data_IF_271160875864
#
_entry.id   IF_271160875864
#
_cell.length_a   1.000
_cell.length_b   1.000
_cell.length_c   1.000
_cell.angle_alpha   90.00
_cell.angle_beta   90.00
_cell.angle_gamma   90.00
#
_symmetry.space_group_name_H-M   'P 1'
#
loop_
_entity.id
_entity.type
_entity.pdbx_description
1 polymer ?
#
# COMPACT_ATOMS: atom_id res chain seq x y z
N UNK A 1 -30.82 49.10 -37.74
CA UNK A 1 -29.61 49.61 -36.97
C UNK A 1 -28.44 48.73 -37.28
N UNK A 2 -27.49 49.47 -37.74
CA UNK A 2 -26.23 49.59 -36.72
C UNK A 2 -25.12 48.48 -36.43
N UNK A 3 -24.03 48.58 -36.46
CA UNK A 3 -22.81 49.16 -36.96
C UNK A 3 -21.51 47.72 -37.39
N UNK A 4 -20.73 48.09 -38.47
CA UNK A 4 -19.44 47.07 -38.23
C UNK A 4 -18.48 47.95 -37.19
N UNK A 5 -17.10 47.61 -37.26
CA UNK A 5 -16.27 46.56 -37.67
C UNK A 5 -15.07 45.91 -36.62
N UNK A 6 -14.05 45.64 -36.29
CA UNK A 6 -12.91 45.25 -35.46
C UNK A 6 -12.22 43.98 -36.01
N UNK A 7 -10.71 44.90 -36.75
CA UNK A 7 -9.37 44.01 -37.07
C UNK A 7 -8.61 43.84 -35.53
N UNK A 8 -7.41 42.99 -36.17
CA UNK A 8 -6.44 42.44 -34.93
C UNK A 8 -6.30 41.47 -34.25
N UNK A 9 -5.54 40.23 -34.31
CA UNK A 9 -3.95 40.13 -34.41
C UNK A 9 -3.45 39.51 -34.33
N UNK A 10 -2.23 39.63 -35.30
CA UNK A 10 -1.30 38.55 -35.43
C UNK A 10 -0.37 38.08 -34.32
N UNK A 11 -0.27 37.22 -33.27
CA UNK A 11 0.69 36.80 -32.73
C UNK A 11 1.41 35.54 -33.17
N UNK A 12 2.46 35.32 -34.26
CA UNK A 12 3.26 34.16 -34.21
C UNK A 12 4.10 34.23 -32.92
N UNK A 13 3.77 32.92 -32.07
CA UNK A 13 4.91 32.28 -31.25
C UNK A 13 5.30 31.45 -32.38
N UNK A 14 6.60 31.48 -32.13
CA UNK A 14 7.78 30.65 -32.63
C UNK A 14 7.93 28.78 -31.61
N UNK A 15 7.62 28.23 -32.80
CA UNK A 15 7.73 26.82 -32.09
C UNK A 15 9.61 26.68 -31.91
N UNK A 16 9.62 26.38 -30.62
CA UNK A 16 10.66 26.13 -30.09
C UNK A 16 10.74 24.41 -29.49
N UNK A 17 11.86 23.48 -30.18
CA UNK A 17 11.61 22.39 -30.00
C UNK A 17 12.68 22.41 -28.66
N UNK A 18 11.43 21.98 -27.94
CA UNK A 18 12.31 21.36 -26.70
C UNK A 18 13.01 19.96 -26.75
N UNK A 19 13.96 19.57 -27.14
CA UNK A 19 14.40 18.38 -26.37
C UNK A 19 14.08 17.21 -25.59
N UNK A 20 13.40 16.36 -26.09
CA UNK A 20 13.47 15.30 -25.51
C UNK A 20 14.31 14.69 -24.69
N UNK A 21 14.42 15.06 -23.35
CA UNK A 21 15.00 14.24 -22.28
C UNK A 21 14.21 12.62 -21.87
N UNK A 22 14.69 11.87 -22.70
CA UNK A 22 14.64 10.55 -22.51
C UNK A 22 15.13 9.99 -21.56
N UNK A 23 15.06 9.59 -20.19
CA UNK A 23 15.60 8.88 -19.11
C UNK A 23 15.37 7.90 -18.86
N UNK A 24 16.52 7.30 -19.93
CA UNK A 24 16.82 5.81 -20.15
C UNK A 24 16.76 5.10 -18.55
N UNK A 25 16.39 4.65 -17.87
CA UNK A 25 16.70 3.45 -16.89
C UNK A 25 17.77 2.71 -16.96
N UNK A 26 18.98 3.07 -17.61
CA UNK A 26 20.41 2.58 -17.39
C UNK A 26 20.69 1.63 -16.38
N UNK A 27 20.90 0.26 -16.40
CA UNK A 27 21.73 -0.31 -15.97
C UNK A 27 22.52 0.03 -14.96
N UNK A 28 23.00 0.34 -13.71
CA UNK A 28 24.05 1.01 -13.57
C UNK A 28 25.15 -0.36 -12.74
N UNK A 29 25.84 -0.02 -14.04
CA UNK A 29 27.19 -1.10 -14.31
C UNK A 29 28.26 0.32 -12.85
N UNK A 30 28.66 -0.63 -12.23
CA UNK A 30 29.64 -0.18 -10.95
C UNK A 30 30.79 0.27 -11.89
N UNK A 31 31.13 1.42 -11.99
CA UNK A 31 32.41 2.20 -12.27
C UNK A 31 33.33 2.41 -11.04
N UNK A 32 34.32 1.59 -11.33
CA UNK A 32 35.30 1.84 -9.77
C UNK A 32 36.38 3.13 -10.08
N UNK A 33 36.21 3.89 -9.70
CA UNK A 33 37.29 5.15 -10.06
C UNK A 33 37.58 5.20 -8.67
N UNK A 34 39.55 4.91 -8.73
CA UNK A 34 40.15 5.75 -7.91
C UNK A 34 40.32 7.12 -7.49
N UNK A 35 39.65 7.49 -6.50
CA UNK A 35 40.21 9.08 -6.62
C UNK A 35 40.61 9.17 -5.11
N UNK A 36 41.59 9.81 -4.73
CA UNK A 36 42.16 10.43 -3.42
C UNK A 36 41.81 11.72 -3.79
N UNK A 37 41.21 12.17 -2.69
CA UNK A 37 40.88 13.62 -1.55
C UNK A 37 39.77 13.86 -1.04
N UNK A 38 38.87 13.36 0.29
CA UNK A 38 38.69 14.57 1.40
C UNK A 38 38.38 13.69 2.34
N UNK A 39 38.47 14.24 3.55
CA UNK A 39 38.33 12.97 4.52
C UNK A 39 36.95 13.25 5.34
N UNK A 40 35.92 12.16 5.29
CA UNK A 40 34.71 11.74 5.71
C UNK A 40 34.60 10.15 5.13
N UNK A 41 34.54 9.53 6.00
CA UNK A 41 34.47 7.54 5.66
C UNK A 41 33.35 7.76 5.05
N UNK A 42 33.28 6.93 4.17
CA UNK A 42 31.26 6.89 3.49
C UNK A 42 30.15 6.31 4.44
N UNK A 43 30.84 5.52 5.93
CA UNK A 43 29.81 6.09 7.13
C UNK A 43 29.47 7.00 7.36
N UNK A 44 30.29 8.24 7.73
CA UNK A 44 30.10 9.33 7.78
C UNK A 44 29.17 10.32 7.25
N UNK A 45 29.49 10.29 6.11
CA UNK A 45 28.53 10.46 4.78
C UNK A 45 26.94 10.04 4.72
N UNK A 46 27.10 8.77 5.06
CA UNK A 46 25.63 7.88 4.64
C UNK A 46 25.19 8.50 5.99
N UNK A 47 25.61 8.35 7.15
CA UNK A 47 24.93 9.11 8.36
C UNK A 47 24.39 10.76 8.23
N UNK A 48 25.36 11.26 7.46
CA UNK A 48 24.33 12.72 7.35
C UNK A 48 23.00 12.74 6.42
N UNK A 49 23.47 11.92 5.59
CA UNK A 49 22.04 11.68 4.50
C UNK A 49 20.76 11.14 5.25
N UNK A 50 20.87 9.97 6.42
CA UNK A 50 20.28 9.51 6.49
C UNK A 50 19.96 10.25 7.68
N UNK A 51 20.12 10.84 8.40
CA UNK A 51 19.99 12.30 9.17
C UNK A 51 18.85 13.18 8.48
N UNK A 52 19.17 13.33 7.40
CA UNK A 52 18.30 14.53 6.63
C UNK A 52 16.92 13.50 6.32
N UNK A 53 17.34 12.72 5.62
CA UNK A 53 15.82 11.58 5.22
C UNK A 53 15.40 11.53 6.19
N UNK A 54 15.45 10.71 7.42
CA UNK A 54 14.57 10.37 8.17
C UNK A 54 14.19 11.87 9.16
N UNK A 55 14.63 13.13 8.68
CA UNK A 55 13.89 14.86 9.38
C UNK A 55 13.17 14.79 8.61
N UNK A 56 13.29 14.59 6.71
CA UNK A 56 12.48 15.22 5.99
C UNK A 56 10.84 14.44 5.90
N UNK A 57 10.72 12.86 6.13
CA UNK A 57 10.37 11.47 6.64
C UNK A 57 8.86 12.22 7.52
N UNK A 58 9.59 12.83 8.50
CA UNK A 58 8.98 12.93 10.01
C UNK A 58 8.10 14.41 9.68
N UNK A 59 8.74 15.00 9.39
CA UNK A 59 8.27 16.54 9.02
C UNK A 59 6.88 16.16 8.15
N UNK A 60 6.75 15.28 7.20
CA UNK A 60 5.60 15.13 5.81
C UNK A 60 4.77 14.21 6.76
N UNK A 61 5.30 12.95 7.26
CA UNK A 61 3.84 12.36 8.58
C UNK A 61 3.30 13.72 9.21
N UNK A 62 4.25 14.53 10.01
CA UNK A 62 3.68 15.11 11.12
C UNK A 62 1.82 15.96 10.15
N UNK A 63 2.24 16.26 8.91
CA UNK A 63 1.23 17.07 8.97
C UNK A 63 0.44 16.15 7.89
N UNK A 64 0.67 15.00 7.71
CA UNK A 64 -0.94 13.74 7.33
C UNK A 64 -1.45 13.07 8.39
N UNK A 65 -1.88 13.54 9.70
CA UNK A 65 -2.70 13.36 11.06
C UNK A 65 -3.75 12.61 10.70
N UNK A 66 -3.95 11.49 9.97
CA UNK A 66 -5.54 10.51 9.84
C UNK A 66 -4.95 9.65 10.14
N UNK A 67 -5.06 9.05 11.85
CA UNK A 67 -5.25 7.78 12.41
C UNK A 67 -6.53 7.13 11.98
N UNK A 68 -6.68 6.43 10.99
CA UNK A 68 -7.49 5.26 10.49
C UNK A 68 -7.42 4.43 11.28
N UNK A 69 -8.91 4.42 11.72
CA UNK A 69 -9.04 3.11 13.19
C UNK A 69 -10.31 2.17 12.56
N UNK A 70 -9.97 1.02 12.82
CA UNK A 70 -11.07 0.09 11.92
C UNK A 70 -12.43 -0.10 13.32
N UNK A 71 -13.18 0.08 12.78
CA UNK A 71 -14.45 -0.34 14.11
C UNK A 71 -14.92 -1.41 14.46
N UNK A 72 -14.39 -1.79 15.94
CA UNK A 72 -14.96 -3.33 16.19
C UNK A 72 -13.69 -3.86 16.51
N UNK A 73 -12.73 -3.95 15.48
CA UNK A 73 -11.52 -4.35 15.53
C UNK A 73 -10.91 -4.12 16.89
N UNK A 74 -9.64 -5.05 17.16
CA UNK A 74 -8.82 -4.56 17.90
C UNK A 74 -7.25 -5.06 17.10
N UNK A 75 -6.65 -3.96 17.00
CA UNK A 75 -5.15 -3.49 16.07
C UNK A 75 -4.39 -4.05 17.17
N UNK A 76 -3.23 -5.00 16.58
CA UNK A 76 -2.29 -5.66 17.09
C UNK A 76 -1.01 -5.73 15.70
N UNK A 77 0.36 -5.43 16.62
CA UNK A 77 1.18 -5.13 15.14
C UNK A 77 2.53 -6.05 15.38
N UNK A 78 3.49 -6.74 14.54
CA UNK A 78 4.45 -7.56 14.82
C UNK A 78 5.41 -7.20 14.23
N UNK A 79 6.33 -6.21 14.11
CA UNK A 79 7.25 -5.99 12.89
C UNK A 79 6.35 -4.72 11.10
N UNK A 80 6.41 -5.51 10.12
CA UNK A 80 5.81 -5.40 9.04
C UNK A 80 4.39 -6.01 9.17
N UNK A 81 3.93 -6.59 10.01
CA UNK A 81 2.64 -7.85 9.63
C UNK A 81 1.62 -7.09 10.85
N UNK A 82 0.43 -6.96 10.22
CA UNK A 82 -0.74 -6.21 11.01
C UNK A 82 -1.68 -7.33 11.18
N UNK A 83 -2.73 -7.13 12.07
CA UNK A 83 -3.37 -8.02 12.68
C UNK A 83 -4.55 -7.47 13.33
N UNK A 84 -5.79 -7.53 12.85
CA UNK A 84 -7.46 -7.03 12.94
C UNK A 84 -7.46 -8.23 13.94
N UNK A 85 -8.47 -8.15 15.08
CA UNK A 85 -9.65 -9.18 15.74
C UNK A 85 -10.60 -8.84 16.06
N UNK A 86 -11.42 -9.94 15.57
CA UNK A 86 -12.95 -9.21 16.16
C UNK A 86 -14.00 -10.34 16.40
N UNK A 87 -14.64 -10.49 17.58
CA UNK A 87 -15.75 -10.86 17.65
C UNK A 87 -16.82 -10.62 16.80
N UNK A 88 -18.10 -11.67 15.88
CA UNK A 88 -19.10 -11.67 15.70
C UNK A 88 -19.86 -12.47 15.67
N UNK A 89 -20.82 -12.41 16.69
CA UNK A 89 -21.89 -13.28 17.55
C UNK A 89 -20.92 -14.81 17.79
N UNK A 90 -20.61 -15.92 17.35
CA UNK A 90 -20.11 -16.83 17.43
C UNK A 90 -18.71 -17.52 16.86
N UNK A 91 -18.49 -16.48 16.14
CA UNK A 91 -17.48 -16.50 15.09
C UNK A 91 -16.19 -15.63 15.76
N UNK A 92 -15.33 -15.56 15.94
CA UNK A 92 -14.04 -15.12 15.80
C UNK A 92 -12.87 -14.66 14.49
N UNK A 93 -12.78 -13.13 14.00
CA UNK A 93 -12.62 -13.10 12.87
C UNK A 93 -11.18 -12.37 12.88
N UNK A 94 -10.52 -12.76 11.99
CA UNK A 94 -8.76 -12.41 11.44
C UNK A 94 -8.89 -11.81 10.96
N UNK A 95 -8.42 -10.40 10.46
CA UNK A 95 -7.49 -9.73 9.60
C UNK A 95 -5.99 -9.87 9.40
N UNK A 96 -5.48 -10.48 8.49
CA UNK A 96 -3.56 -10.01 8.51
C UNK A 96 -3.24 -9.33 6.98
N UNK A 97 -2.63 -8.68 7.59
CA UNK A 97 -2.09 -8.21 6.26
C UNK A 97 -0.28 -7.62 6.96
N UNK A 98 0.61 -7.62 5.40
CA UNK A 98 1.80 -6.82 5.99
C UNK A 98 2.56 -6.21 4.77
N UNK A 99 2.86 -5.11 5.64
CA UNK A 99 3.35 -3.58 4.35
C UNK A 99 4.14 -3.98 3.78
N UNK A 100 5.19 -5.01 4.18
CA UNK A 100 6.39 -5.31 3.24
C UNK A 100 6.00 -5.01 1.84
N UNK A 101 6.94 -4.61 0.82
CA UNK A 101 6.96 -4.44 -0.77
C UNK A 101 5.39 -4.36 -0.99
N UNK A 102 4.56 -3.10 -0.14
CA UNK A 102 2.72 -3.03 -0.74
C UNK A 102 2.85 -1.67 -1.23
N UNK A 103 3.71 -0.91 -1.36
CA UNK A 103 4.01 0.27 -1.76
C UNK A 103 3.52 0.59 -3.45
N UNK A 104 2.62 1.39 -4.04
CA UNK A 104 2.04 1.32 -4.98
C UNK A 104 2.51 2.52 -5.31
N UNK A 105 3.09 3.35 -6.52
CA UNK A 105 2.74 4.37 -6.91
C UNK A 105 2.57 5.01 -8.36
N UNK A 106 1.22 5.29 -8.57
CA UNK A 106 0.02 5.50 -9.69
C UNK A 106 1.13 6.75 -9.96
N UNK A 107 1.85 6.17 -11.11
CA UNK A 107 2.16 6.97 -12.25
C UNK A 107 1.52 7.41 -13.07
N UNK A 108 0.04 6.77 -13.57
CA UNK A 108 -0.94 7.32 -14.52
C UNK A 108 -2.05 8.30 -13.70
N UNK A 109 -1.23 8.89 -12.69
CA UNK A 109 -2.38 10.09 -11.66
C UNK A 109 -2.89 11.32 -12.91
N UNK A 110 -3.32 10.87 -13.98
CA UNK A 110 -3.50 12.41 -15.32
C UNK A 110 -4.52 13.38 -15.00
N UNK A 111 -4.55 13.31 -12.74
CA UNK A 111 -5.86 14.44 -12.40
C UNK A 111 -5.29 14.94 -11.35
N UNK A 112 -5.71 16.52 -12.13
CA UNK A 112 -5.59 17.30 -10.71
C UNK A 112 -4.00 18.02 -10.43
N UNK A 113 -3.70 18.89 -11.09
CA UNK A 113 -2.52 19.59 -11.22
C UNK A 113 -1.14 19.39 -11.82
N UNK A 114 -0.59 19.56 -12.68
CA UNK A 114 0.61 18.81 -13.65
C UNK A 114 1.72 19.32 -12.96
N UNK A 115 1.88 19.33 -11.85
CA UNK A 115 3.08 19.46 -10.61
C UNK A 115 3.15 19.09 -9.57
N UNK A 116 1.62 18.30 -9.08
CA UNK A 116 1.84 17.23 -7.97
C UNK A 116 2.55 16.23 -8.13
N UNK A 117 3.69 15.66 -7.79
CA UNK A 117 4.21 14.19 -7.10
C UNK A 117 3.09 13.03 -7.12
N UNK A 118 3.27 11.78 -7.61
CA UNK A 118 2.58 11.11 -7.36
C UNK A 118 2.89 10.55 -6.13
N UNK A 119 1.83 10.50 -4.91
CA UNK A 119 1.57 10.38 -4.13
C UNK A 119 2.15 8.41 -3.59
N UNK A 120 2.68 7.20 -3.02
CA UNK A 120 2.70 6.66 -2.71
C UNK A 120 1.59 5.99 -1.50
N UNK A 121 1.11 5.21 -2.49
CA UNK A 121 0.13 4.36 -1.46
C UNK A 121 0.11 3.00 -1.26
N UNK A 122 0.21 2.52 0.21
CA UNK A 122 0.10 0.71 0.20
C UNK A 122 -0.93 0.02 0.32
N UNK A 123 -0.62 -1.11 -0.81
CA UNK A 123 -1.95 -1.90 -1.19
C UNK A 123 -1.62 -3.44 -1.01
N UNK A 124 -1.30 -4.10 0.63
CA UNK A 124 -1.63 -4.61 0.72
C UNK A 124 -1.98 -6.05 0.54
N UNK A 125 -1.91 -6.92 -0.27
CA UNK A 125 -2.87 -8.15 0.11
C UNK A 125 -2.87 -8.31 1.90
N UNK A 126 -4.69 -9.19 1.46
CA UNK A 126 -4.57 -9.53 3.18
C UNK A 126 -5.49 -10.69 3.21
N UNK A 127 -5.13 -11.44 4.18
CA UNK A 127 -5.74 -12.59 4.88
C UNK A 127 -6.95 -12.34 5.58
N UNK A 128 -8.16 -13.42 5.15
CA UNK A 128 -8.97 -13.19 6.27
C UNK A 128 -9.54 -14.91 6.85
N UNK A 129 -9.30 -14.81 8.11
CA UNK A 129 -10.08 -15.39 8.94
C UNK A 129 -12.12 -16.20 9.65
N UNK A 130 -12.73 -16.86 9.58
CA UNK A 130 -13.74 -16.43 10.51
C UNK A 130 -13.45 -17.70 10.47
N UNK A 131 -13.56 -17.97 12.05
CA UNK A 131 -12.95 -19.43 12.85
C UNK A 131 -14.49 -19.75 13.76
N UNK A 132 -15.06 -20.82 13.29
CA UNK A 132 -16.19 -21.46 14.15
C UNK A 132 -15.97 -22.68 14.56
N UNK A 133 -15.79 -23.15 15.85
CA UNK A 133 -15.92 -24.38 16.10
C UNK A 133 -14.51 -24.80 15.67
N UNK A 134 -14.25 -26.20 15.11
CA UNK A 134 -13.18 -27.11 15.02
C UNK A 134 -12.82 -26.34 13.80
N UNK A 135 -13.37 -25.71 12.69
CA UNK A 135 -13.31 -25.31 11.38
C UNK A 135 -13.01 -23.49 11.29
N UNK A 136 -11.85 -23.14 10.59
CA UNK A 136 -12.16 -21.66 9.91
C UNK A 136 -12.49 -21.56 8.33
N UNK A 137 -12.63 -20.26 8.17
CA UNK A 137 -13.15 -20.33 6.35
C UNK A 137 -11.95 -19.45 6.08
N UNK A 138 -11.07 -19.17 5.51
CA UNK A 138 -10.09 -18.81 4.87
C UNK A 138 -10.29 -17.51 3.61
N UNK A 139 -9.96 -16.60 3.37
CA UNK A 139 -9.87 -15.90 2.14
C UNK A 139 -8.62 -15.55 1.56
N UNK A 140 -7.51 -15.54 0.99
CA UNK A 140 -6.92 -14.78 0.44
C UNK A 140 -7.31 -13.37 -0.32
N UNK A 141 -7.59 -12.13 -0.07
CA UNK A 141 -7.41 -11.16 -0.58
C UNK A 141 -6.76 -10.60 -1.46
N UNK A 142 -6.96 -9.48 -2.54
CA UNK A 142 -5.99 -8.36 -2.60
C UNK A 142 -6.98 -7.57 -3.05
N UNK A 143 -6.29 -5.87 -2.90
CA UNK A 143 -6.70 -4.67 -2.47
C UNK A 143 -7.06 -4.30 -4.23
N UNK A 144 -7.69 -3.48 -4.26
CA UNK A 144 -8.30 -3.31 -5.82
C UNK A 144 -8.45 -1.81 -5.86
N UNK A 145 -8.72 -1.32 -7.09
CA UNK A 145 -9.54 0.06 -7.22
C UNK A 145 -10.95 -0.34 -7.52
N UNK A 146 -11.39 0.08 -6.86
CA UNK A 146 -13.61 0.23 -6.97
C UNK A 146 -13.40 1.26 -7.84
N UNK A 147 -14.99 1.65 -7.88
CA UNK A 147 -15.96 2.59 -8.44
C UNK A 147 -15.30 4.02 -7.74
N UNK A 148 -15.01 4.81 -8.33
CA UNK A 148 -15.72 6.51 -7.41
C UNK A 148 -14.16 6.86 -6.40
N UNK A 149 -13.31 5.91 -7.10
CA UNK A 149 -11.86 6.11 -6.29
C UNK A 149 -11.19 5.70 -5.17
N UNK A 150 -12.25 4.60 -4.75
CA UNK A 150 -12.78 4.04 -3.34
C UNK A 150 -11.75 2.69 -3.65
N UNK A 151 -11.34 2.43 -2.92
CA UNK A 151 -10.99 0.58 -2.95
C UNK A 151 -12.12 -0.17 -2.55
N UNK A 152 -11.72 -1.50 -3.03
CA UNK A 152 -12.35 -2.51 -2.75
C UNK A 152 -11.44 -3.93 -2.57
N UNK A 153 -11.90 -5.09 -2.70
CA UNK A 153 -11.19 -6.49 -2.82
C UNK A 153 -11.24 -7.23 -3.77
N UNK A 154 -10.41 -8.08 -4.42
CA UNK A 154 -11.07 -9.48 -5.05
C UNK A 154 -10.67 -10.56 -4.23
N UNK A 155 -10.96 -11.28 -3.94
CA UNK A 155 -10.90 -12.93 -3.63
C UNK A 155 -10.09 -13.43 -4.72
N UNK A 156 -8.67 -14.09 -4.35
CA UNK A 156 -7.61 -14.29 -4.72
C UNK A 156 -7.50 -16.59 -4.48
N UNK A 157 -8.08 -16.11 -3.35
CA UNK A 157 -8.18 -17.97 -3.05
C UNK A 157 -9.33 -18.15 -1.62
N UNK A 158 -9.74 -19.15 -1.93
CA UNK A 158 -10.30 -19.32 -0.36
C UNK A 158 -10.28 -21.07 -0.35
N UNK A 159 -10.73 -21.04 1.40
CA UNK A 159 -10.48 -23.35 1.88
C UNK A 159 -11.34 -22.89 2.88
N UNK A 160 -11.64 -24.22 3.66
CA UNK A 160 -11.26 -24.76 4.78
C UNK A 160 -10.33 -25.05 5.09
N UNK A 161 -9.85 -24.67 6.49
CA UNK A 161 -8.76 -25.24 7.51
C UNK A 161 -9.57 -25.84 8.99
N UNK A 162 -8.72 -26.33 9.87
CA UNK A 162 -8.88 -26.62 10.86
C UNK A 162 -8.29 -25.46 11.65
N UNK A 163 -8.99 -24.96 12.58
CA UNK A 163 -8.68 -23.82 13.59
C UNK A 163 -7.69 -23.68 13.97
N UNK A 164 -6.69 -22.26 14.16
CA UNK A 164 -5.47 -22.51 14.26
C UNK A 164 -5.44 -23.07 15.90
N UNK A 165 -4.20 -23.68 16.12
CA UNK A 165 -4.48 -24.15 18.09
C UNK A 165 -3.32 -23.41 18.63
N UNK A 166 -3.32 -22.61 19.36
CA UNK A 166 -2.49 -21.75 20.06
C UNK A 166 -1.96 -20.57 18.66
N UNK A 167 -0.35 -20.71 18.65
CA UNK A 167 0.64 -19.67 17.82
C UNK A 167 0.25 -20.75 16.50
N UNK A 168 0.32 -21.94 15.70
CA UNK A 168 0.17 -22.68 15.23
C UNK A 168 -1.03 -22.38 14.00
N UNK A 169 -0.59 -21.28 13.20
CA UNK A 169 -1.47 -20.91 12.00
C UNK A 169 -1.40 -21.38 11.13
N UNK A 170 -0.07 -22.94 10.48
CA UNK A 170 0.01 -23.16 9.09
C UNK A 170 -0.65 -23.94 8.75
N UNK A 171 -0.68 -23.92 7.37
CA UNK A 171 -2.33 -24.42 6.89
C UNK A 171 -1.20 -25.78 6.15
N UNK A 172 -1.53 -26.77 6.44
CA UNK A 172 -1.09 -28.13 5.47
C UNK A 172 -1.12 -28.30 4.28
N UNK A 173 -0.27 -28.43 3.14
CA UNK A 173 -0.34 -28.52 1.80
C UNK A 173 -1.56 -29.37 1.50
N UNK A 174 -1.90 -29.98 2.03
CA UNK A 174 -2.58 -31.29 1.39
C UNK A 174 -4.39 -30.85 1.49
N UNK A 175 -4.36 -29.04 2.13
CA UNK A 175 -5.96 -28.41 2.49
C UNK A 175 -6.03 -28.20 1.04
N UNK A 176 -7.14 -28.55 0.63
CA UNK A 176 -7.81 -28.14 -0.82
C UNK A 176 -7.79 -26.73 -1.22
N UNK A 177 -7.65 -26.09 -1.95
CA UNK A 177 -7.68 -24.50 -1.84
C UNK A 177 -8.13 -24.09 -3.48
N UNK A 178 -9.54 -23.20 -3.64
CA UNK A 178 -10.04 -23.27 -5.30
C UNK A 178 -9.43 -21.46 -4.95
N UNK A 179 -8.99 -21.23 -6.75
CA UNK A 179 -9.56 -19.79 -7.27
C UNK A 179 -10.36 -19.06 -6.67
N UNK A 180 -10.56 -18.08 -6.67
CA UNK A 180 -12.18 -16.98 -6.57
C UNK A 180 -12.28 -16.60 -8.12
N UNK A 181 -11.43 -17.28 -9.05
CA UNK A 181 -12.16 -16.85 -10.40
C UNK A 181 -12.68 -17.52 -10.53
N UNK A 182 -13.37 -19.12 -10.00
CA UNK A 182 -13.88 -20.13 -10.65
C UNK A 182 -15.34 -20.23 -10.09
N UNK A 183 -15.37 -19.52 -9.37
CA UNK A 183 -16.90 -19.22 -8.49
C UNK A 183 -18.16 -19.06 -8.91
N UNK A 184 -19.06 -20.07 -9.00
CA UNK A 184 -20.40 -19.81 -9.71
C UNK A 184 -20.77 -18.17 -9.25
N UNK A 185 -21.34 -17.20 -10.12
CA UNK A 185 -21.41 -15.87 -9.98
C UNK A 185 -22.76 -15.55 -8.72
N UNK A 186 -23.70 -16.25 -8.55
CA UNK A 186 -24.66 -16.14 -7.02
C UNK A 186 -23.67 -16.92 -5.96
N UNK A 187 -23.01 -17.65 -5.68
CA UNK A 187 -22.11 -18.16 -4.84
C UNK A 187 -21.37 -17.21 -4.31
N UNK A 188 -20.79 -16.29 -5.41
CA UNK A 188 -20.23 -14.92 -5.53
C UNK A 188 -20.47 -13.68 -4.39
N UNK A 189 -21.71 -13.54 -5.19
CA UNK A 189 -22.53 -12.47 -3.99
C UNK A 189 -22.85 -13.04 -2.64
N UNK A 190 -23.25 -13.91 -2.75
CA UNK A 190 -23.26 -14.48 -1.53
C UNK A 190 -22.70 -14.51 -0.35
N UNK A 191 -21.23 -15.15 -1.05
CA UNK A 191 -20.06 -15.90 -0.30
C UNK A 191 -19.02 -14.25 -0.27
N UNK A 192 -18.28 -14.01 -0.97
CA UNK A 192 -17.65 -13.17 -1.05
C UNK A 192 -17.83 -11.94 -1.18
N UNK A 193 -18.98 -11.70 -1.17
CA UNK A 193 -19.97 -9.70 -1.43
C UNK A 193 -20.76 -9.88 0.55
N UNK A 194 -21.22 -10.43 0.23
CA UNK A 194 -23.04 -10.29 1.62
C UNK A 194 -21.99 -10.85 2.53
N UNK A 195 -21.78 -12.06 2.41
CA UNK A 195 -20.89 -12.73 3.79
C UNK A 195 -20.02 -11.83 4.26
N UNK A 196 -19.15 -11.52 3.62
CA UNK A 196 -17.97 -10.29 4.01
C UNK A 196 -18.03 -9.38 4.57
N UNK A 197 -19.17 -8.78 3.92
CA UNK A 197 -19.80 -7.34 4.64
C UNK A 197 -20.44 -7.13 5.74
N UNK A 198 -21.55 -8.17 5.82
CA UNK A 198 -22.02 -8.63 7.40
C UNK A 198 -21.42 -8.67 8.56
N UNK A 199 -19.71 -9.01 7.89
CA UNK A 199 -18.90 -8.84 9.29
C UNK A 199 -18.12 -7.95 9.63
N UNK A 200 -18.23 -7.08 8.77
CA UNK A 200 -17.72 -5.55 8.18
C UNK A 200 -16.69 -5.02 7.33
N UNK A 201 -16.37 -6.65 6.79
CA UNK A 201 -15.38 -6.62 5.49
C UNK A 201 -15.90 -5.92 4.50
N UNK A 202 -15.89 -4.36 4.35
CA UNK A 202 -17.00 -3.53 3.42
C UNK A 202 -16.04 -3.15 2.67
N UNK A 203 -16.37 -2.06 1.86
CA UNK A 203 -16.00 -1.02 1.08
C UNK A 203 -15.11 0.13 1.52
N UNK A 204 -15.70 0.64 3.11
CA UNK A 204 -15.36 1.49 3.75
C UNK A 204 -13.80 0.74 4.73
N UNK A 205 -14.43 -0.41 4.89
CA UNK A 205 -12.69 -1.52 5.49
C UNK A 205 -11.51 -1.21 4.47
N UNK A 206 -12.10 -1.59 3.72
CA UNK A 206 -10.86 -1.26 1.98
C UNK A 206 -9.87 0.30 2.53
N UNK A 207 -10.83 0.64 2.20
CA UNK A 207 -10.47 2.27 2.16
C UNK A 207 -9.67 2.63 3.45
N UNK A 208 -10.38 1.97 5.14
CA UNK A 208 -9.62 2.31 6.08
C UNK A 208 -8.17 1.89 6.13
N UNK A 209 -8.04 0.08 5.37
CA UNK A 209 -7.12 -0.40 5.30
C UNK A 209 -5.75 -0.30 4.57
N UNK A 210 -5.89 0.74 3.41
CA UNK A 210 -4.83 1.07 2.52
C UNK A 210 -4.65 2.53 3.39
N UNK A 211 -5.61 3.34 4.19
CA UNK A 211 -5.16 4.92 4.41
C UNK A 211 -4.08 3.88 6.08
N UNK A 212 -4.66 3.07 6.65
CA UNK A 212 -3.71 2.89 7.78
C UNK A 212 -2.79 2.14 6.80
N UNK A 213 -2.30 1.31 6.24
CA UNK A 213 -1.51 0.70 5.82
C UNK A 213 -0.47 1.58 5.15
N UNK A 214 -0.56 2.90 4.65
CA UNK A 214 0.44 3.82 4.26
C UNK A 214 0.89 4.38 4.80
N UNK A 215 0.27 4.58 6.60
CA UNK A 215 0.48 5.36 7.53
C UNK A 215 1.72 4.30 8.13
N UNK A 216 1.60 3.26 8.67
CA UNK A 216 2.07 2.19 9.01
C UNK A 216 3.27 1.80 8.32
N UNK A 217 3.23 1.76 7.01
CA UNK A 217 4.73 1.43 6.13
C UNK A 217 5.43 2.80 6.11
N UNK A 218 4.98 3.51 6.31
CA UNK A 218 5.46 5.12 6.13
C UNK A 218 6.52 4.81 7.10
N UNK A 219 5.91 4.65 8.57
CA UNK A 219 6.28 4.32 10.30
C UNK A 219 7.37 3.47 10.06
N UNK A 220 7.34 2.17 9.37
CA UNK A 220 8.08 0.90 9.27
C UNK A 220 9.40 1.46 8.49
N UNK A 221 9.26 2.48 7.43
CA UNK A 221 10.23 2.98 6.86
C UNK A 221 11.50 3.62 7.69
N UNK A 222 10.74 4.75 8.27
CA UNK A 222 10.91 5.63 8.79
C UNK A 222 12.23 4.85 10.40
N UNK A 223 11.79 3.88 10.79
CA UNK A 223 12.23 3.12 11.65
C UNK A 223 13.16 2.02 11.42
N UNK A 224 13.21 1.76 10.06
CA UNK A 224 14.35 1.24 9.28
C UNK A 224 15.70 2.22 8.89
N UNK A 225 14.88 3.48 8.55
CA UNK A 225 16.28 4.17 8.09
C UNK A 225 17.31 4.62 9.99
N UNK A 226 16.64 4.75 10.69
CA UNK A 226 17.12 4.56 11.87
C UNK A 226 17.96 3.29 12.04
N UNK A 227 17.58 2.18 11.79
CA UNK A 227 18.07 0.95 12.23
C UNK A 227 19.76 0.97 11.44
N UNK A 228 19.43 1.33 10.20
CA UNK A 228 20.49 1.25 9.28
C UNK A 228 21.12 2.62 9.78
N UNK A 229 20.45 3.63 10.18
CA UNK A 229 22.04 4.61 11.07
C UNK A 229 22.33 4.28 12.46
N UNK A 230 21.80 3.32 12.87
CA UNK A 230 22.29 2.80 14.08
C UNK A 230 23.36 1.79 13.96
N UNK A 231 23.35 1.15 12.67
CA UNK A 231 24.01 -0.08 12.20
C UNK A 231 25.22 0.00 11.68
N UNK A 232 25.32 1.49 11.09
CA UNK A 232 26.72 2.59 10.21
C UNK A 232 27.16 2.92 11.17
N UNK A 233 26.53 3.32 12.38
CA UNK A 233 27.79 4.35 13.94
C UNK A 233 28.57 3.27 14.45
N UNK A 234 27.95 1.47 14.62
CA UNK A 234 28.39 1.00 15.68
C UNK A 234 30.00 0.63 14.83
#
# INVERSE_FOLDING_TARGET
MRLAPALRSLARFAAVPRRSLAQHQGLQIRCLHSSTQFFSSAASQLVECLEGEIRAEKELESQSLSQASFPGFNVTTNGAEVRLTKKHGNEDILVIFNVNHSVDVNEDAEGEAPDAAPVPVALPPFQVEITKGPERLCFHLEVCEGANQQYDFAVEEFYIANAAKGNEEDVASHVYASSGQYIDSNLHDLLFVRYLEERGLDTHFCNTLVQYATHYEHSQYVGLLNKIKEFVTK
#
